data_IF_756500558503
#
_entry.id   IF_756500558503
#
_cell.length_a   1.000
_cell.length_b   1.000
_cell.length_c   1.000
_cell.angle_alpha   90.00
_cell.angle_beta   90.00
_cell.angle_gamma   90.00
#
_symmetry.space_group_name_H-M   'P 1'
#
loop_
_entity.id
_entity.type
_entity.pdbx_description
1 polymer ?
#
# COMPACT_ATOMS: atom_id res chain seq x y z
N UNK A 1 -21.08 8.67 -26.99
CA UNK A 1 -20.29 7.28 -27.19
C UNK A 1 -18.59 7.98 -26.02
N UNK A 2 -19.11 7.02 -25.08
CA UNK A 2 -18.23 7.64 -24.05
C UNK A 2 -16.62 6.83 -24.25
N UNK A 3 -15.45 7.10 -24.60
CA UNK A 3 -14.19 6.15 -24.64
C UNK A 3 -14.63 5.86 -22.92
N UNK A 4 -14.77 4.89 -22.61
CA UNK A 4 -13.95 3.91 -21.78
C UNK A 4 -12.45 4.07 -22.23
N UNK A 5 -11.53 5.00 -20.90
CA UNK A 5 -10.59 4.72 -20.70
C UNK A 5 -10.06 3.59 -20.16
N UNK A 6 -9.98 2.52 -20.86
CA UNK A 6 -9.22 1.36 -20.67
C UNK A 6 -7.76 1.74 -20.34
N UNK A 7 -8.05 1.99 -18.76
CA UNK A 7 -6.07 2.60 -18.44
C UNK A 7 -5.53 0.58 -18.82
N UNK A 8 -4.44 1.33 -18.93
CA UNK A 8 -4.06 -0.27 -19.66
C UNK A 8 -3.21 -0.25 -18.07
N UNK A 9 -3.23 -1.91 -17.53
CA UNK A 9 -3.00 -2.03 -16.33
C UNK A 9 -1.63 -2.78 -16.38
N UNK A 10 -0.86 -2.58 -17.38
CA UNK A 10 0.63 -3.07 -18.01
C UNK A 10 1.42 -1.81 -16.98
N UNK A 11 1.26 -0.74 -16.18
CA UNK A 11 2.40 -0.07 -15.66
C UNK A 11 2.42 -0.07 -13.96
N UNK A 12 1.75 -1.09 -13.18
CA UNK A 12 2.86 -1.45 -11.95
C UNK A 12 3.99 -1.94 -12.14
N UNK A 13 5.27 -1.07 -12.12
CA UNK A 13 6.42 -2.21 -11.48
C UNK A 13 6.13 -2.32 -9.85
N UNK A 14 6.69 -3.89 -10.20
CA UNK A 14 6.72 -4.36 -9.01
C UNK A 14 8.43 -4.58 -8.80
N UNK A 15 9.07 -4.43 -7.65
CA UNK A 15 10.19 -5.09 -7.30
C UNK A 15 10.45 -6.39 -8.12
N UNK A 16 11.32 -6.88 -8.98
CA UNK A 16 11.85 -7.76 -8.81
C UNK A 16 13.96 -7.91 -9.11
N UNK A 17 14.40 -8.87 -9.40
CA UNK A 17 15.81 -8.93 -9.46
C UNK A 17 16.57 -7.95 -10.25
N UNK A 18 15.63 -7.58 -11.57
CA UNK A 18 15.70 -6.47 -12.59
C UNK A 18 15.69 -5.24 -12.51
N UNK A 19 14.72 -5.16 -11.42
CA UNK A 19 14.53 -3.77 -11.18
C UNK A 19 16.00 -2.61 -10.62
N UNK A 20 15.51 -1.22 -11.71
CA UNK A 20 16.48 -0.23 -11.05
C UNK A 20 16.64 -0.04 -9.90
N UNK A 21 17.70 0.65 -9.06
CA UNK A 21 19.00 0.57 -8.25
C UNK A 21 17.92 1.23 -7.12
N UNK A 22 17.76 2.48 -7.94
CA UNK A 22 16.75 3.67 -7.49
C UNK A 22 15.55 3.47 -7.21
N UNK A 23 14.54 2.76 -8.02
CA UNK A 23 13.30 2.02 -7.27
C UNK A 23 13.57 1.13 -6.31
N UNK A 24 14.34 0.06 -6.29
CA UNK A 24 14.48 -0.30 -5.04
C UNK A 24 14.89 -0.16 -3.85
N UNK A 25 15.86 0.92 -3.85
CA UNK A 25 16.34 1.65 -2.70
C UNK A 25 15.46 2.43 -2.08
N UNK A 26 14.70 3.12 -3.05
CA UNK A 26 13.41 3.92 -2.16
C UNK A 26 12.20 3.38 -1.51
N UNK A 27 11.77 1.71 -1.85
CA UNK A 27 11.44 1.06 -1.23
C UNK A 27 12.00 0.24 0.00
N UNK A 28 13.10 0.37 0.00
CA UNK A 28 14.25 -0.11 0.94
C UNK A 28 14.17 1.16 2.46
N UNK A 29 14.48 2.38 1.82
CA UNK A 29 14.05 3.76 2.29
C UNK A 29 12.73 3.81 2.98
N UNK A 30 11.89 3.40 2.38
CA UNK A 30 10.25 3.38 2.71
C UNK A 30 10.15 2.23 3.90
N UNK A 31 10.46 0.97 3.99
CA UNK A 31 10.70 0.14 4.87
C UNK A 31 11.52 0.22 5.70
N UNK A 32 12.36 0.98 5.82
CA UNK A 32 13.36 1.28 7.06
C UNK A 32 12.09 2.25 8.05
N UNK A 33 11.68 3.74 7.33
CA UNK A 33 11.06 4.66 7.97
C UNK A 33 9.77 3.56 8.51
N UNK A 34 9.10 2.83 7.64
CA UNK A 34 8.16 2.23 8.27
C UNK A 34 8.39 1.36 9.82
N UNK A 35 9.85 0.56 9.30
CA UNK A 35 10.06 -0.20 10.71
C UNK A 35 10.18 0.55 12.19
N UNK A 36 10.64 1.61 11.99
CA UNK A 36 10.67 2.73 13.04
C UNK A 36 9.60 3.15 13.60
N UNK A 37 8.39 3.31 12.77
CA UNK A 37 7.43 3.59 13.29
C UNK A 37 6.41 2.95 13.86
N UNK A 38 6.78 1.60 13.25
CA UNK A 38 5.99 -0.16 13.81
C UNK A 38 6.79 -0.24 14.98
N UNK A 39 8.31 0.08 15.93
CA UNK A 39 9.41 -0.58 15.93
C UNK A 39 8.81 -0.66 17.58
N UNK A 40 7.58 -0.09 18.09
CA UNK A 40 6.62 -0.67 19.60
C UNK A 40 5.93 -1.53 19.38
N UNK A 41 5.96 -2.25 17.78
CA UNK A 41 4.67 -3.37 17.71
C UNK A 41 3.39 -3.14 17.89
N UNK A 42 2.85 -1.88 17.68
CA UNK A 42 2.05 -0.55 18.17
C UNK A 42 1.11 -0.59 16.91
N UNK A 43 2.15 -0.44 15.60
CA UNK A 43 1.84 -0.53 14.14
C UNK A 43 1.74 -1.62 13.60
N UNK A 44 0.72 -2.80 13.47
CA UNK A 44 0.79 -4.28 12.84
C UNK A 44 0.12 -3.50 11.62
N UNK A 45 -1.78 -3.29 11.98
CA UNK A 45 -2.46 -3.01 11.04
C UNK A 45 -2.60 -1.46 9.90
N UNK A 46 -2.10 -1.70 9.53
CA UNK A 46 -1.97 -0.59 8.50
C UNK A 46 -2.60 -0.26 7.21
N UNK A 47 -3.76 1.05 6.83
CA UNK A 47 -4.27 1.23 6.27
C UNK A 47 -3.56 1.81 5.22
N UNK A 48 -3.45 1.82 3.80
CA UNK A 48 -3.08 2.93 2.78
C UNK A 48 -4.21 3.16 1.98
N UNK A 49 -3.73 4.86 2.09
CA UNK A 49 -5.11 5.73 0.87
C UNK A 49 -4.50 7.09 0.57
N UNK A 50 -5.10 7.67 -0.15
CA UNK A 50 -4.56 8.64 -1.11
C UNK A 50 -5.73 9.46 -1.14
N UNK A 51 -5.65 10.82 -2.14
CA UNK A 51 -6.48 11.88 -2.07
C UNK A 51 -7.29 11.83 -3.00
N UNK A 52 -6.94 11.25 -4.12
CA UNK A 52 -7.89 11.15 -5.65
C UNK A 52 -7.08 10.05 -6.54
N UNK A 53 -8.23 8.93 -6.91
CA UNK A 53 -7.44 7.90 -8.17
C UNK A 53 -6.04 7.93 -8.96
N UNK A 54 -5.50 6.74 -9.13
CA UNK A 54 -4.56 7.08 -9.38
C UNK A 54 -3.42 7.35 -9.08
N UNK A 55 -3.32 7.91 -7.86
CA UNK A 55 -1.64 8.04 -6.80
C UNK A 55 -0.92 7.32 -6.41
N UNK A 56 -1.13 5.93 -7.08
CA UNK A 56 -0.32 4.43 -6.75
C UNK A 56 -0.42 3.66 -5.56
N UNK A 57 -1.76 4.04 -4.87
CA UNK A 57 -1.61 3.14 -3.90
C UNK A 57 -1.49 1.71 -3.97
N UNK A 58 -1.90 0.87 -4.92
CA UNK A 58 -1.63 -0.49 -5.17
C UNK A 58 -0.51 -0.71 -5.31
N UNK A 59 0.17 -0.36 -6.19
CA UNK A 59 1.95 -0.10 -6.07
C UNK A 59 2.18 0.33 -5.01
N UNK A 60 2.11 0.74 -4.65
CA UNK A 60 3.04 1.57 -2.93
C UNK A 60 2.81 0.00 -2.19
N UNK A 61 1.56 -0.41 -2.01
CA UNK A 61 0.80 -1.62 -0.84
C UNK A 61 1.83 -3.03 -1.33
N UNK A 62 1.75 -3.07 -2.59
CA UNK A 62 2.92 -4.24 -3.36
C UNK A 62 3.78 -4.31 -3.03
N UNK A 63 4.68 -3.29 -3.56
CA UNK A 63 5.88 -3.19 -3.33
C UNK A 63 6.12 -2.86 -1.92
N UNK A 64 5.92 -2.38 -1.03
CA UNK A 64 6.36 -2.28 0.61
C UNK A 64 5.63 -3.39 0.78
N UNK A 65 4.93 -4.73 1.20
CA UNK A 65 4.69 -5.90 0.83
C UNK A 65 6.35 -6.86 0.90
N UNK A 66 6.01 -6.80 -0.85
CA UNK A 66 7.47 -7.44 -1.31
C UNK A 66 8.80 -7.01 -0.55
N UNK A 67 9.06 -5.91 -0.12
CA UNK A 67 10.68 -5.14 0.57
C UNK A 67 10.29 -5.83 1.84
N UNK A 68 9.21 -6.27 2.62
CA UNK A 68 8.99 -6.40 3.95
C UNK A 68 9.16 -7.89 3.66
N UNK A 69 8.88 -8.63 3.01
CA UNK A 69 8.94 -10.01 3.06
C UNK A 69 10.18 -10.26 2.79
N UNK A 70 11.43 -9.42 1.72
CA UNK A 70 12.63 -10.05 1.45
C UNK A 70 13.48 -9.64 2.97
N UNK A 71 12.95 -8.93 3.84
CA UNK A 71 13.61 -9.24 5.13
C UNK A 71 13.07 -10.45 6.30
N UNK A 72 12.03 -11.08 5.56
CA UNK A 72 11.68 -12.33 6.41
C UNK A 72 10.34 -12.19 6.94
N UNK A 73 9.78 -10.85 6.76
CA UNK A 73 8.35 -10.87 7.67
C UNK A 73 7.67 -11.42 7.07
N UNK A 74 6.36 -12.12 7.63
CA UNK A 74 4.97 -12.35 7.24
C UNK A 74 4.23 -11.48 6.57
N UNK A 75 3.84 -11.48 5.75
CA UNK A 75 3.39 -9.84 5.03
C UNK A 75 1.35 -10.46 4.42
N UNK A 76 0.56 -9.87 5.19
CA UNK A 76 -0.71 -10.19 4.38
C UNK A 76 -1.40 -9.05 3.85
N UNK A 77 -1.57 -8.15 2.41
CA UNK A 77 -2.10 -7.66 1.85
C UNK A 77 -3.69 -7.88 2.00
N UNK A 78 -4.70 -7.00 2.53
CA UNK A 78 -6.07 -7.10 2.16
C UNK A 78 -5.98 -6.26 1.06
N UNK A 79 -6.84 -6.39 0.10
CA UNK A 79 -7.70 -5.55 -0.69
C UNK A 79 -8.76 -4.98 -0.14
N UNK A 80 -8.91 -4.19 0.29
CA UNK A 80 -10.34 -3.45 1.10
C UNK A 80 -10.85 -2.30 0.21
N UNK A 81 -10.18 -2.36 -1.57
CA UNK A 81 -10.94 -1.16 -1.93
C UNK A 81 -12.79 -2.24 -2.89
N UNK A 82 -13.57 -2.53 -1.96
CA UNK A 82 -14.86 -3.57 -1.92
C UNK A 82 -15.42 -3.12 -3.27
N UNK A 83 -14.72 -1.58 -4.05
CA UNK A 83 -15.84 -0.85 -4.67
C UNK A 83 -15.11 -1.13 -6.16
N UNK A 84 -13.85 -1.10 -5.90
CA UNK A 84 -12.78 -2.02 -7.58
C UNK A 84 -11.69 -2.34 -7.28
N UNK A 85 -12.17 -3.95 -6.50
CA UNK A 85 -11.28 -4.74 -6.65
C UNK A 85 -9.76 -4.96 -7.48
N UNK A 86 -9.02 -4.83 -7.06
CA UNK A 86 -8.37 -4.62 -8.30
C UNK A 86 -6.66 -5.33 -7.98
N UNK A 87 -6.21 -5.90 -6.61
CA UNK A 87 -4.54 -6.37 -6.20
C UNK A 87 -4.38 -7.90 -6.97
N UNK A 88 -5.65 -8.54 -6.91
CA UNK A 88 -5.49 -9.63 -7.63
C UNK A 88 -4.93 -9.64 -9.26
N UNK A 89 -5.32 -8.42 -10.07
CA UNK A 89 -4.89 -8.33 -11.19
C UNK A 89 -3.68 -7.73 -11.35
N UNK A 90 -2.96 -6.94 -10.56
CA UNK A 90 -1.60 -6.83 -10.48
C UNK A 90 -0.67 -8.11 -10.03
N UNK A 91 -1.36 -9.09 -9.57
CA UNK A 91 -0.65 -10.17 -8.75
C UNK A 91 -0.50 -11.22 -10.12
N UNK A 92 -1.20 -10.59 -11.56
CA UNK A 92 -1.44 -11.99 -12.16
C UNK A 92 -2.00 -12.86 -11.69
N UNK A 93 -3.21 -13.25 -10.08
CA UNK A 93 -3.88 -13.98 -9.51
C UNK A 93 -5.35 -14.14 -10.40
N UNK A 94 -6.50 -15.33 -10.26
CA UNK A 94 -7.87 -15.14 -11.04
C UNK A 94 -8.23 -14.81 -9.94
N UNK A 95 -9.66 -13.96 -10.11
CA UNK A 95 -10.57 -13.60 -9.82
C UNK A 95 -11.16 -14.96 -9.06
N UNK A 96 -11.52 -15.02 -8.31
CA UNK A 96 -12.35 -16.45 -7.37
C UNK A 96 -13.19 -15.41 -6.41
N UNK A 97 -14.74 -15.38 -6.88
CA UNK A 97 -15.52 -14.86 -5.90
C UNK A 97 -16.19 -15.47 -5.14
N UNK A 98 -15.76 -16.90 -4.83
CA UNK A 98 -16.02 -17.78 -3.61
C UNK A 98 -14.87 -17.30 -2.32
N UNK A 99 -13.62 -16.97 -2.68
CA UNK A 99 -12.51 -16.87 -2.16
C UNK A 99 -12.51 -15.55 -2.10
N UNK A 100 -12.64 -14.90 -1.17
CA UNK A 100 -12.11 -13.73 -1.06
C UNK A 100 -13.26 -12.70 0.50
N UNK A 101 -12.19 -11.61 0.25
CA UNK A 101 -13.03 -10.75 1.96
C UNK A 101 -14.24 -10.63 1.88
N UNK A 102 -14.58 -10.48 0.66
CA UNK A 102 -16.60 -10.22 0.56
C UNK A 102 -17.70 -11.22 1.20
N UNK A 103 -16.80 -12.66 0.61
CA UNK A 103 -17.07 -13.74 0.68
C UNK A 103 -17.25 -14.07 2.73
N UNK A 104 -15.71 -13.96 2.89
CA UNK A 104 -15.21 -13.97 4.27
C UNK A 104 -16.50 -13.18 5.24
N UNK A 105 -16.60 -12.02 4.87
CA UNK A 105 -17.24 -10.81 5.71
C UNK A 105 -18.70 -11.20 5.90
N UNK A 106 -19.63 -12.03 4.44
CA UNK A 106 -20.70 -12.70 4.93
C UNK A 106 -20.85 -13.60 5.40
N UNK A 107 -19.87 -14.11 6.15
CA UNK A 107 -19.88 -15.69 6.64
C UNK A 107 -19.96 -17.05 5.51
N UNK A 108 -19.54 -16.94 4.62
CA UNK A 108 -19.98 -17.96 3.46
C UNK A 108 -18.36 -18.65 3.45
N UNK A 109 -17.06 -18.38 3.93
CA UNK A 109 -16.51 -19.28 3.46
C UNK A 109 -15.25 -18.49 5.10
N UNK A 110 -14.25 -19.53 5.79
CA UNK A 110 -13.08 -18.95 6.48
C UNK A 110 -12.13 -18.66 6.04
N UNK A 111 -11.44 -17.93 7.03
CA UNK A 111 -10.39 -17.12 6.49
C UNK A 111 -9.02 -17.95 6.02
N UNK A 112 -8.54 -18.97 6.05
CA UNK A 112 -7.51 -19.79 5.40
C UNK A 112 -7.54 -20.33 4.17
N UNK A 113 -9.00 -20.46 3.87
CA UNK A 113 -9.59 -20.60 2.46
C UNK A 113 -9.81 -19.39 1.95
N UNK A 114 -9.49 -18.22 2.71
CA UNK A 114 -9.53 -16.82 1.87
C UNK A 114 -8.03 -16.46 0.87
N UNK A 115 -7.31 -17.14 1.65
CA UNK A 115 -5.81 -16.55 1.83
C UNK A 115 -5.09 -16.88 0.52
N UNK A 116 -4.44 -16.39 -0.42
CA UNK A 116 -3.68 -16.54 -1.34
C UNK A 116 -2.28 -15.98 -1.27
N UNK A 117 -0.96 -17.55 -1.31
CA UNK A 117 -0.09 -17.23 -1.64
C UNK A 117 0.73 -16.69 -2.83
N UNK A 118 1.25 -15.60 -2.72
CA UNK A 118 1.57 -14.65 -3.80
C UNK A 118 3.31 -15.53 -4.03
N UNK A 119 3.98 -15.37 -5.40
CA UNK A 119 5.08 -15.79 -5.92
C UNK A 119 5.99 -14.35 -5.40
N UNK A 120 5.33 -13.60 -4.47
CA UNK A 120 6.69 -12.55 -4.09
C UNK A 120 6.50 -12.22 -2.88
N UNK A 121 6.54 -13.86 -2.15
CA UNK A 121 6.71 -13.51 -0.82
C UNK A 121 6.04 -13.48 0.36
N UNK A 122 4.34 -12.94 0.29
CA UNK A 122 3.64 -12.05 1.21
C UNK A 122 2.19 -13.19 0.70
N UNK A 123 1.12 -12.63 1.61
CA UNK A 123 0.31 -13.43 0.95
C UNK A 123 -1.08 -12.48 0.84
N UNK A 124 -1.91 -12.53 -0.14
CA UNK A 124 -3.05 -11.91 0.14
C UNK A 124 -4.60 -12.39 -0.15
N UNK A 125 -4.91 -11.68 0.67
CA UNK A 125 -6.78 -11.10 1.17
C UNK A 125 -7.13 -10.45 -0.25
N UNK A 126 -7.68 -11.41 -1.03
CA UNK A 126 -8.30 -10.62 -2.28
C UNK A 126 -9.89 -9.54 -2.07
N UNK A 127 -10.33 -8.99 -2.68
CA UNK A 127 -11.27 -8.11 -2.35
C UNK A 127 -12.52 -8.37 -2.68
N UNK A 128 -12.40 -9.40 -3.70
CA UNK A 128 -13.73 -10.41 -4.43
C UNK A 128 -14.56 -9.43 -5.65
N UNK A 129 -16.11 -9.99 -5.28
CA UNK A 129 -17.12 -9.38 -5.85
C UNK A 129 -17.76 -8.24 -4.83
N UNK A 130 -18.28 -7.05 -5.91
CA UNK A 130 -18.53 -5.84 -5.11
C UNK A 130 -19.81 -5.75 -4.54
N UNK A 131 -19.84 -5.80 -3.58
CA UNK A 131 -20.98 -6.23 -2.68
C UNK A 131 -22.20 -4.68 -2.97
N UNK A 132 -23.49 -4.76 -2.48
CA UNK A 132 -23.77 -3.49 -2.24
C UNK A 132 -24.05 -2.53 -1.57
N UNK A 133 -23.50 -3.31 -0.23
CA UNK A 133 -23.03 -2.07 0.73
C UNK A 133 -21.55 -2.35 1.34
N UNK A 134 -20.43 -1.75 0.55
CA UNK A 134 -19.37 -1.73 0.76
C UNK A 134 -18.51 -1.39 2.31
N UNK A 135 -19.07 -0.15 2.63
CA UNK A 135 -18.69 0.78 3.71
C UNK A 135 -18.81 0.07 5.06
N UNK A 136 -20.29 -0.50 4.89
CA UNK A 136 -21.27 -1.32 6.29
C UNK A 136 -20.08 -2.36 6.36
N UNK A 137 -19.89 -3.44 5.22
CA UNK A 137 -19.22 -4.74 5.61
C UNK A 137 -17.47 -4.64 5.80
N UNK A 138 -16.40 -3.08 5.30
CA UNK A 138 -15.55 -2.83 5.81
C UNK A 138 -14.90 -2.18 6.93
N UNK A 139 -16.78 -1.75 8.10
CA UNK A 139 -16.46 -1.30 9.15
C UNK A 139 -16.62 -2.53 10.18
N UNK A 140 -17.33 -3.52 9.44
CA UNK A 140 -18.08 -4.38 10.26
C UNK A 140 -17.07 -4.53 11.71
N UNK A 141 -17.73 -5.70 12.14
CA UNK A 141 -17.19 -6.43 13.64
C UNK A 141 -16.68 -8.05 12.68
N UNK A 142 -16.69 -8.12 11.98
CA UNK A 142 -16.14 -9.03 10.90
C UNK A 142 -15.02 -8.63 10.51
N UNK A 143 -14.89 -7.87 9.74
CA UNK A 143 -14.24 -7.38 9.87
C UNK A 143 -12.73 -6.98 10.57
N UNK A 144 -13.03 -6.79 11.66
CA UNK A 144 -12.35 -6.44 12.80
C UNK A 144 -11.61 -7.86 13.31
N UNK A 145 -12.78 -8.62 13.54
CA UNK A 145 -12.05 -9.96 13.39
C UNK A 145 -11.20 -10.52 12.81
N UNK A 146 -11.35 -10.28 11.37
CA UNK A 146 -10.50 -11.03 9.79
C UNK A 146 -9.29 -10.11 10.43
N UNK A 147 -8.83 -9.12 10.83
CA UNK A 147 -7.54 -8.10 11.24
C UNK A 147 -6.98 -8.33 12.47
N UNK A 148 -7.65 -8.91 13.33
CA UNK A 148 -7.08 -9.52 14.68
C UNK A 148 -6.75 -11.25 14.26
N UNK A 149 -7.28 -12.01 13.54
CA UNK A 149 -7.23 -13.26 13.26
C UNK A 149 -6.06 -13.42 12.51
N UNK A 150 -5.54 -12.09 11.25
CA UNK A 150 -4.68 -11.97 10.75
C UNK A 150 -3.33 -11.86 11.47
N UNK A 151 -2.85 -10.86 12.62
CA UNK A 151 -2.33 -10.99 13.28
C UNK A 151 -1.57 -12.66 14.08
N UNK A 152 -2.15 -13.27 14.46
CA UNK A 152 -1.97 -14.59 14.73
C UNK A 152 -1.02 -15.03 14.15
N UNK A 153 -1.13 -14.74 12.60
CA UNK A 153 -0.24 -15.17 11.69
C UNK A 153 1.11 -14.20 11.14
N UNK A 154 0.75 -13.53 10.71
CA UNK A 154 1.34 -12.48 10.18
C UNK A 154 1.84 -11.31 11.17
N UNK A 155 3.21 -10.83 10.76
CA UNK A 155 4.33 -9.86 11.13
C UNK A 155 3.36 -8.32 11.23
N UNK A 156 2.70 -8.39 10.26
CA UNK A 156 2.05 -7.04 9.17
C UNK A 156 0.89 -7.28 8.37
N UNK A 157 -0.52 -6.51 8.59
CA UNK A 157 -1.44 -6.57 7.70
C UNK A 157 -1.38 -5.08 7.11
N UNK A 158 -1.43 -5.21 5.97
CA UNK A 158 -1.27 -4.07 4.79
C UNK A 158 -2.62 -3.74 3.75
N UNK A 159 -3.69 -2.62 4.44
CA UNK A 159 -4.73 -2.89 3.76
C UNK A 159 -4.82 -1.87 2.11
N UNK A 160 -5.06 -2.18 1.17
CA UNK A 160 -5.32 -1.05 0.15
C UNK A 160 -6.69 -0.39 0.32
N UNK A 161 -7.10 0.68 0.19
CA UNK A 161 -8.45 1.29 0.55
C UNK A 161 -8.53 2.06 -1.13
N UNK A 162 -9.91 2.08 -1.11
CA UNK A 162 -10.05 3.04 -2.51
C UNK A 162 -9.83 4.94 -1.89
N UNK A 163 -9.53 5.96 -2.46
CA UNK A 163 -8.99 7.48 -1.79
C UNK A 163 -9.80 7.78 -1.05
N UNK A 164 -9.83 8.45 0.19
CA UNK A 164 -10.29 8.99 1.42
C UNK A 164 -10.93 10.25 0.91
N UNK A 165 -10.59 11.12 -0.13
CA UNK A 165 -10.90 12.35 -0.57
C UNK A 165 -12.00 11.77 -1.59
N UNK A 166 -12.59 10.70 -2.00
CA UNK A 166 -13.75 10.42 -2.82
C UNK A 166 -15.20 9.41 -1.90
N UNK A 167 -14.50 8.79 -1.54
CA UNK A 167 -15.79 7.76 -0.77
C UNK A 167 -14.81 7.56 0.86
N UNK A 168 -15.86 6.75 1.83
CA UNK A 168 -15.64 6.98 3.30
C UNK A 168 -15.12 5.89 3.55
N UNK A 169 -14.52 4.79 2.83
CA UNK A 169 -14.53 3.52 3.22
C UNK A 169 -12.93 3.36 4.23
N UNK A 170 -11.80 4.21 3.67
CA UNK A 170 -11.09 4.03 4.25
C UNK A 170 -11.34 4.62 5.72
N UNK A 171 -11.73 5.97 5.82
CA UNK A 171 -12.16 6.82 6.93
C UNK A 171 -12.93 5.49 8.09
N UNK A 172 -13.67 4.58 7.73
CA UNK A 172 -14.55 3.59 8.30
C UNK A 172 -13.22 2.53 8.37
N UNK A 173 -12.76 2.11 7.63
CA UNK A 173 -11.58 0.83 8.40
C UNK A 173 -10.27 1.65 8.81
N UNK A 174 -10.02 3.02 9.25
CA UNK A 174 -8.92 3.67 9.63
C UNK A 174 -9.03 3.50 11.14
N UNK A 175 -10.67 3.05 11.33
CA UNK A 175 -10.74 3.09 13.12
C UNK A 175 -9.98 1.40 13.56
N UNK A 176 -10.05 0.54 12.54
CA UNK A 176 -9.35 -0.76 13.19
C UNK A 176 -8.15 -0.89 12.95
N UNK A 177 -7.52 -0.06 12.14
CA UNK A 177 -6.37 -0.55 11.70
C UNK A 177 -4.92 0.84 12.90
N UNK A 178 -4.09 0.55 13.42
CA UNK A 178 -3.20 1.11 14.00
C UNK A 178 -2.72 2.10 13.14
N UNK A 179 -2.82 2.52 11.74
CA UNK A 179 -1.82 3.75 11.41
C UNK A 179 -2.14 3.81 10.20
N UNK A 180 -2.42 5.17 9.19
CA UNK A 180 -2.41 5.29 8.08
C UNK A 180 -0.95 5.37 7.07
N UNK A 181 -1.16 5.60 6.01
CA UNK A 181 0.03 5.54 5.06
C UNK A 181 -0.73 6.24 3.91
N UNK A 182 -0.61 7.38 3.95
CA UNK A 182 -1.11 8.34 2.76
C UNK A 182 -0.37 8.61 1.72
N UNK A 183 -0.68 8.14 0.46
CA UNK A 183 -0.20 8.44 -1.00
C UNK A 183 -0.27 9.59 -2.01
N UNK A 184 0.21 10.08 -2.42
CA UNK A 184 0.40 11.57 -3.23
C UNK A 184 0.97 11.17 -4.48
N UNK A 185 0.80 11.79 -5.47
CA UNK A 185 1.66 11.41 -7.12
C UNK A 185 2.13 12.70 -7.14
N UNK A 186 3.37 12.86 -7.03
CA UNK A 186 4.12 14.05 -7.52
C UNK A 186 3.85 14.73 -8.88
N UNK A 187 3.71 16.13 -8.95
CA UNK A 187 3.33 16.65 -9.76
C UNK A 187 1.83 16.90 -10.41
N UNK A 188 1.06 15.94 -9.66
CA UNK A 188 -0.53 15.41 -9.95
C UNK A 188 -1.57 16.00 -9.25
N UNK A 189 -1.04 15.67 -8.01
CA UNK A 189 -1.97 16.14 -6.96
C UNK A 189 -2.19 17.39 -6.07
N UNK A 190 -3.06 17.87 -6.37
CA UNK A 190 -3.59 19.47 -5.87
C UNK A 190 -3.95 19.25 -4.25
N UNK A 191 -2.77 21.01 -3.75
CA UNK A 191 -2.66 21.04 -2.36
C UNK A 191 -4.03 20.73 -1.91
N UNK A 192 -5.26 21.23 -2.57
CA UNK A 192 -6.66 21.42 -1.94
C UNK A 192 -6.84 20.09 -1.93
N UNK A 193 -6.92 19.19 -2.32
CA UNK A 193 -7.47 17.67 -2.29
C UNK A 193 -6.42 16.83 -1.52
N UNK A 194 -5.47 17.20 -1.20
CA UNK A 194 -4.29 16.97 -0.25
C UNK A 194 -4.99 17.21 1.43
N UNK A 195 -5.35 18.91 1.39
CA UNK A 195 -6.47 18.97 2.38
C UNK A 195 -7.38 18.94 2.99
N UNK A 196 -8.03 18.42 1.63
CA UNK A 196 -9.38 17.81 2.00
C UNK A 196 -9.84 16.67 2.79
N UNK A 197 -8.23 15.87 2.48
CA UNK A 197 -8.22 14.21 2.33
C UNK A 197 -7.53 14.08 3.73
N UNK A 198 -6.36 15.18 4.08
CA UNK A 198 -6.04 14.61 5.39
C UNK A 198 -7.24 15.74 6.56
N UNK A 199 -7.91 16.68 6.17
CA UNK A 199 -8.81 16.53 7.08
C UNK A 199 -10.03 15.34 7.43
N UNK A 200 -10.27 14.66 6.26
CA UNK A 200 -11.49 13.62 6.57
C UNK A 200 -10.71 12.40 7.48
N UNK A 201 -9.00 12.48 7.41
CA UNK A 201 -8.49 11.27 8.54
C UNK A 201 -8.70 12.32 9.88
N UNK A 202 -8.25 13.57 10.14
CA UNK A 202 -8.25 13.85 11.10
C UNK A 202 -9.88 13.82 11.63
N UNK A 203 -10.70 14.04 11.36
CA UNK A 203 -12.12 14.28 11.82
C UNK A 203 -12.37 13.22 12.50
N UNK A 204 -12.01 11.45 11.79
CA UNK A 204 -12.03 10.29 12.75
C UNK A 204 -10.63 10.03 13.12
N UNK A 205 -9.82 10.86 13.77
CA UNK A 205 -8.51 10.56 14.84
C UNK A 205 -7.89 9.54 14.01
N UNK A 206 -7.93 9.49 12.93
CA UNK A 206 -6.97 8.58 12.33
C UNK A 206 -5.01 8.22 12.74
N UNK A 207 -4.64 7.87 12.94
CA UNK A 207 -3.05 8.08 12.49
C UNK A 207 -2.58 7.47 12.03
N UNK A 208 -1.77 9.20 11.11
CA UNK A 208 -1.23 9.22 10.36
C UNK A 208 0.45 9.55 10.43
N UNK A 209 0.74 8.21 9.92
CA UNK A 209 1.99 7.72 9.91
C UNK A 209 3.04 8.47 9.61
N UNK A 210 2.37 8.56 8.34
CA UNK A 210 3.60 9.52 7.13
C UNK A 210 2.64 9.38 5.40
N UNK A 211 2.88 10.25 5.09
CA UNK A 211 3.15 10.53 3.51
C UNK A 211 4.12 9.94 2.64
N UNK A 212 3.20 9.07 1.47
CA UNK A 212 4.58 8.75 0.46
C UNK A 212 4.05 9.48 -0.57
N UNK A 213 5.38 9.70 -1.21
CA UNK A 213 5.50 10.73 -2.95
C UNK A 213 5.73 9.95 -3.41
N UNK A 214 4.84 9.37 -4.32
CA UNK A 214 5.02 8.23 -5.10
C UNK A 214 5.20 9.03 -6.63
N UNK A 215 5.71 8.30 -7.62
CA UNK A 215 6.36 8.80 -8.79
C UNK A 215 7.01 9.91 -8.72
N UNK A 216 8.04 10.11 -7.98
CA UNK A 216 8.82 11.03 -7.72
C UNK A 216 10.11 10.90 -8.75
N UNK A 217 10.65 12.22 -9.70
CA UNK A 217 11.66 11.73 -10.77
C UNK A 217 12.23 12.85 -9.86
N UNK A 218 14.00 11.92 -9.30
CA UNK A 218 14.80 12.37 -9.15
C UNK A 218 15.63 14.02 -9.73
N UNK A 219 15.79 13.93 -11.17
CA UNK A 219 16.10 14.29 -12.10
C UNK A 219 15.43 16.05 -12.30
N UNK A 220 14.56 16.37 -11.52
CA UNK A 220 13.82 17.29 -11.07
C UNK A 220 14.26 18.15 -10.10
N UNK A 221 15.28 17.95 -9.07
CA UNK A 221 16.38 17.99 -8.57
C UNK A 221 17.22 19.03 -9.01
N UNK A 222 17.18 18.86 -10.12
CA UNK A 222 18.52 19.87 -11.18
C UNK A 222 18.22 20.94 -10.75
N UNK A 223 17.37 21.82 -10.57
CA UNK A 223 16.94 23.36 -10.36
C UNK A 223 16.57 23.75 -9.08
N UNK A 224 17.96 24.22 -8.55
CA UNK A 224 18.03 25.33 -7.10
C UNK A 224 17.12 24.93 -6.10
N UNK A 225 17.92 24.61 -5.22
CA UNK A 225 17.45 25.17 -3.87
C UNK A 225 16.92 23.56 -2.80
N UNK A 226 17.43 22.53 -2.27
CA UNK A 226 16.93 21.86 -1.84
C UNK A 226 18.22 20.64 -1.37
N UNK A 227 19.02 20.89 0.02
CA UNK A 227 20.20 20.73 0.10
C UNK A 227 20.15 19.38 0.95
N UNK A 228 18.83 19.18 1.24
CA UNK A 228 18.40 17.96 2.13
C UNK A 228 18.28 16.40 1.78
N UNK A 229 18.50 16.26 0.44
CA UNK A 229 18.35 14.58 -0.03
C UNK A 229 19.75 14.46 0.26
N UNK A 230 21.07 14.79 0.44
CA UNK A 230 22.15 14.43 0.03
C UNK A 230 22.95 14.05 1.52
N UNK A 231 22.12 14.07 2.39
CA UNK A 231 22.41 13.74 4.16
C UNK A 231 22.38 12.19 4.57
N UNK A 232 21.93 11.41 3.71
CA UNK A 232 21.43 9.58 4.01
C UNK A 232 22.21 9.23 2.56
N UNK A 233 23.05 9.65 1.62
CA UNK A 233 23.86 9.04 1.18
C UNK A 233 24.77 8.22 1.55
N UNK A 234 24.98 7.14 1.87
CA UNK A 234 26.01 6.32 2.24
C UNK A 234 26.64 6.45 1.42
N UNK A 235 27.80 7.37 1.05
CA UNK A 235 29.07 7.02 -0.05
C UNK A 235 29.72 6.24 0.27
N UNK A 236 29.42 4.71 0.19
CA UNK A 236 30.56 3.84 -0.31
C UNK A 236 30.89 3.70 -1.32
N UNK A 237 32.06 4.73 -1.66
CA UNK A 237 32.56 4.74 -3.04
C UNK A 237 34.16 4.36 -2.65
N UNK A 238 33.68 3.06 -2.59
CA UNK A 238 35.14 2.35 -3.44
C UNK A 238 35.82 2.13 -4.46
N UNK A 239 36.86 3.69 -4.67
CA UNK A 239 37.40 3.87 -5.48
C UNK A 239 38.64 2.56 -5.56
N UNK A 240 38.36 1.34 -6.32
CA UNK A 240 39.55 0.75 -7.08
C UNK A 240 40.24 1.05 -8.07
N UNK A 241 40.83 2.39 -8.17
CA UNK A 241 41.57 2.50 -9.46
C UNK A 241 43.36 1.82 -9.85
N UNK A 242 43.70 1.59 -10.81
CA UNK A 242 44.24 0.32 -11.36
C UNK A 242 45.42 1.08 -11.06
N UNK A 243 46.37 0.16 -9.68
CA UNK A 243 47.83 1.02 -10.18
C UNK A 243 48.62 0.42 -11.45
N UNK A 244 49.47 1.92 -11.45
CA UNK A 244 50.03 1.67 -12.90
C UNK A 244 51.70 1.08 -12.38
N UNK A 245 52.24 0.49 -13.18
CA UNK A 245 53.52 -0.35 -12.75
C UNK A 245 54.65 0.95 -13.57
#
# INVERSE_FOLDING_TARGET
MKRQHNLDMQDVQLITEDSPFEFTEAYKALRTNFNFMAFNGENRKILVTSSVPNEGKSSVVINLAISLAQIGKRVLVVDGDLRNPSLHRYLNNKKDPERCLSALLTGSIDFDSCIIETVHGFDLLPGGVVPPNPVELISSRQMNAVLEKALETYDYVICDTPPIGIVTDAAALSALCDGVLFVLRHKTTRKNQVYGALRRLETVKANVLGVVLNHYDIGDVSGKGYGYYNSYGYGYGYGYGPYKK
#
